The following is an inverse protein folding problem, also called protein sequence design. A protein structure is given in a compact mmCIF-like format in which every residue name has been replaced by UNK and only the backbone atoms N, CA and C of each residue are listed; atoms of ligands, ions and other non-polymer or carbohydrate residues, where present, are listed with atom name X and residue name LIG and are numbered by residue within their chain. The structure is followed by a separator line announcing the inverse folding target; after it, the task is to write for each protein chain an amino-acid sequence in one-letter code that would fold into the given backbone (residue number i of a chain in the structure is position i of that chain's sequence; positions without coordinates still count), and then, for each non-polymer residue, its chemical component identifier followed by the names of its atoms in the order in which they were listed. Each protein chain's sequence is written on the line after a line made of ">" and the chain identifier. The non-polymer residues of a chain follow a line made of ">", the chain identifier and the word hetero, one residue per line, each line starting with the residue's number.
data_IF_017496202662
#
_entry.id   IF_017496202662
#
_cell.length_a   1.000
_cell.length_b   1.000
_cell.length_c   1.000
_cell.angle_alpha   90.00
_cell.angle_beta   90.00
_cell.angle_gamma   90.00
#
_symmetry.space_group_name_H-M   'P 1'
#
loop_
_entity.id
_entity.type
_entity.pdbx_description
1 polymer ?
#
# COMPACT_ATOMS: atom_id res chain seq x y z
N UNK A 1 -14.58 -9.20 12.99
CA UNK A 1 -14.40 -8.24 11.58
C UNK A 1 -13.59 -7.57 11.78
N UNK A 2 -12.84 -6.98 10.93
CA UNK A 2 -11.60 -5.27 10.90
C UNK A 2 -12.27 -4.85 10.48
N UNK A 3 -11.48 -3.73 11.28
CA UNK A 3 -12.18 -2.45 10.87
C UNK A 3 -11.78 -1.79 9.54
N UNK A 4 -12.02 -0.56 8.74
CA UNK A 4 -11.54 0.42 7.95
C UNK A 4 -9.91 0.97 9.12
N UNK A 5 -10.09 1.28 9.83
CA UNK A 5 -8.46 1.69 10.52
C UNK A 5 -8.26 0.65 10.93
N UNK A 6 -8.02 -0.40 11.17
CA UNK A 6 -7.11 -1.74 11.77
C UNK A 6 -6.29 -1.93 9.89
N UNK A 7 -7.53 -1.63 8.91
CA UNK A 7 -6.62 -1.79 7.45
C UNK A 7 -5.81 -0.80 6.69
N UNK A 8 -6.28 0.35 6.77
CA UNK A 8 -5.31 1.74 6.60
C UNK A 8 -3.85 1.66 7.89
N UNK A 9 -4.36 1.03 8.86
CA UNK A 9 -3.21 0.80 10.40
C UNK A 9 -2.24 -0.19 9.07
N UNK A 10 -2.48 -1.58 8.34
CA UNK A 10 -1.81 -2.32 7.55
C UNK A 10 -1.21 -1.72 6.56
N UNK A 11 -1.92 -1.24 5.92
CA UNK A 11 -1.63 0.07 4.57
C UNK A 11 -0.23 0.62 5.14
N UNK A 12 -0.19 1.44 5.87
CA UNK A 12 1.17 2.71 7.05
C UNK A 12 1.71 1.45 6.87
N UNK A 13 1.57 0.27 7.64
CA UNK A 13 2.96 -0.73 8.51
C UNK A 13 3.41 -0.80 7.22
N UNK A 14 2.95 -1.52 6.42
CA UNK A 14 3.49 -2.23 5.21
C UNK A 14 4.19 -1.07 4.22
N UNK A 15 3.98 0.32 4.29
CA UNK A 15 4.94 1.47 3.38
C UNK A 15 5.74 1.41 4.47
N UNK A 16 5.61 1.29 5.85
CA UNK A 16 6.69 1.99 6.91
C UNK A 16 8.11 0.53 6.68
N UNK A 17 7.39 -0.50 6.18
CA UNK A 17 8.41 -1.38 6.32
C UNK A 17 8.76 -1.99 4.55
N UNK A 18 8.02 -1.29 3.30
CA UNK A 18 8.81 -0.83 2.52
C UNK A 18 10.03 -0.08 2.83
N UNK A 19 9.93 1.08 3.06
CA UNK A 19 10.52 2.04 3.36
C UNK A 19 11.86 2.28 3.99
N UNK A 20 11.62 1.43 5.24
CA UNK A 20 12.87 0.46 6.09
C UNK A 20 13.49 0.14 5.61
N UNK A 21 13.45 -0.74 4.58
CA UNK A 21 14.28 -1.68 3.97
C UNK A 21 14.99 -0.85 2.12
N UNK A 22 14.26 0.30 1.78
CA UNK A 22 14.38 0.65 0.16
C UNK A 22 15.87 0.95 -0.16
N UNK A 23 16.56 0.90 -0.31
CA UNK A 23 17.52 1.49 -1.24
C UNK A 23 16.98 3.22 -2.06
N UNK A 24 18.19 4.26 -1.94
CA UNK A 24 17.76 5.09 -3.00
C UNK A 24 18.62 4.47 -4.61
N UNK A 25 19.06 3.41 -4.85
CA UNK A 25 19.45 3.20 -5.92
C UNK A 25 19.08 1.97 -7.03
N UNK A 26 18.42 2.67 -7.50
CA UNK A 26 17.48 1.44 -8.59
C UNK A 26 18.80 -0.10 -8.98
N UNK A 27 19.96 0.13 -9.20
CA UNK A 27 20.65 -1.12 -9.46
C UNK A 27 20.61 -2.07 -8.39
N UNK A 28 21.08 -1.72 -7.27
CA UNK A 28 21.17 -1.86 -5.71
C UNK A 28 19.59 -2.70 -5.51
N UNK A 29 18.66 -2.00 -5.89
CA UNK A 29 17.56 -3.00 -5.81
C UNK A 29 17.49 -3.87 -6.60
N UNK A 30 17.90 -3.74 -8.33
CA UNK A 30 17.68 -4.90 -9.17
C UNK A 30 18.67 -6.15 -8.67
N UNK A 31 19.83 -5.98 -7.99
CA UNK A 31 20.66 -6.71 -7.80
C UNK A 31 20.30 -7.51 -6.55
N UNK A 32 19.30 -7.45 -5.70
CA UNK A 32 18.82 -7.54 -4.57
C UNK A 32 17.44 -8.71 -4.62
N UNK A 33 17.57 -9.77 -5.12
CA UNK A 33 16.38 -10.47 -4.83
C UNK A 33 15.39 -10.44 -3.78
N UNK A 34 15.96 -10.34 -2.47
CA UNK A 34 15.79 -10.56 -1.09
C UNK A 34 14.46 -9.27 -0.82
N UNK A 35 15.32 -8.33 -1.59
CA UNK A 35 14.63 -7.10 -1.59
C UNK A 35 13.00 -7.10 -2.26
N UNK A 36 13.69 -7.48 -3.39
CA UNK A 36 12.54 -7.89 -4.32
C UNK A 36 10.92 -8.54 -3.89
N UNK A 37 12.00 -9.54 -3.22
CA UNK A 37 10.37 -10.22 -2.79
C UNK A 37 9.60 -9.29 -1.47
N UNK A 38 10.85 -8.78 -0.59
CA UNK A 38 10.12 -8.28 0.73
C UNK A 38 9.03 -6.86 0.16
N UNK A 39 9.76 -6.23 -1.10
CA UNK A 39 8.90 -4.90 -1.48
C UNK A 39 7.40 -5.89 -2.47
N UNK A 40 7.71 -6.90 -2.95
CA UNK A 40 6.40 -7.19 -3.46
C UNK A 40 5.05 -7.93 -2.57
N UNK A 41 5.97 -8.43 -1.64
CA UNK A 41 5.12 -9.12 0.10
C UNK A 41 4.34 -8.07 0.54
N UNK A 42 5.09 -6.59 0.84
CA UNK A 42 4.29 -5.68 1.30
C UNK A 42 3.43 -5.07 0.19
N UNK A 43 3.21 -4.50 -1.01
CA UNK A 43 2.53 -4.24 -1.87
C UNK A 43 1.40 -4.95 -2.04
N UNK A 44 1.52 -6.32 -1.67
CA UNK A 44 0.24 -7.39 -1.75
C UNK A 44 -0.41 -7.31 -0.59
N UNK A 45 0.53 -7.15 0.02
CA UNK A 45 -0.69 -6.90 1.48
C UNK A 45 -1.29 -5.46 1.48
N UNK A 46 -0.69 -4.59 0.43
CA UNK A 46 -1.24 -3.29 0.50
C UNK A 46 -2.63 -3.25 -0.04
N UNK A 47 -2.46 -4.33 -1.59
CA UNK A 47 -3.79 -4.20 -2.04
C UNK A 47 -4.46 -5.38 -1.60
N UNK A 48 -4.31 -6.32 -0.55
CA UNK A 48 -5.36 -7.22 0.04
C UNK A 48 -6.09 -5.98 1.42
N UNK A 49 -5.44 -5.39 1.91
CA UNK A 49 -6.01 -4.66 3.24
C UNK A 49 -7.23 -3.34 2.55
N UNK A 50 -6.84 -2.98 1.46
CA UNK A 50 -7.84 -1.98 0.56
C UNK A 50 -8.87 -2.59 -0.25
N UNK A 51 -8.78 -3.82 -0.34
CA UNK A 51 -9.79 -4.69 -1.00
C UNK A 51 -10.98 -4.86 0.42
N UNK A 52 -10.00 -4.77 1.38
CA UNK A 52 -10.99 -5.76 2.18
C UNK A 52 -11.76 -4.04 3.14
N UNK A 53 -11.42 -2.88 2.65
CA UNK A 53 -11.84 -1.39 3.05
C UNK A 53 -13.67 -1.37 2.72
N UNK A 54 -13.81 -0.73 3.64
CA UNK A 54 -15.95 -0.25 3.32
C UNK A 54 -15.85 0.64 1.96
N UNK A 55 -17.27 -0.23 1.18
CA UNK A 55 -17.51 0.36 -0.06
C UNK A 55 -17.56 1.98 0.79
N UNK A 56 -18.43 2.45 1.53
CA UNK A 56 -18.31 3.75 1.79
C UNK A 56 -17.18 4.72 2.27
N UNK A 57 -16.18 4.30 3.18
CA UNK A 57 -15.03 4.66 3.03
C UNK A 57 -14.39 5.00 1.67
N UNK A 58 -14.31 4.24 0.60
CA UNK A 58 -13.89 4.25 -0.38
C UNK A 58 -14.41 5.40 -1.43
N UNK A 59 -15.62 5.23 -1.44
CA UNK A 59 -16.65 6.52 -1.56
C UNK A 59 -16.35 8.01 -1.64
N UNK A 60 -16.15 8.11 -0.25
CA UNK A 60 -16.00 9.19 0.83
C UNK A 60 -14.81 9.78 0.39
N UNK A 61 -13.54 8.77 -0.19
CA UNK A 61 -11.89 9.33 -0.61
C UNK A 61 -12.07 9.06 -2.21
N UNK A 62 -12.66 9.67 -2.93
CA UNK A 62 -12.57 9.07 -4.38
C UNK A 62 -11.18 9.59 -5.17
N UNK A 63 -10.31 10.54 -4.50
CA UNK A 63 -8.85 11.07 -4.85
C UNK A 63 -8.14 10.09 -4.88
N UNK A 64 -8.08 9.05 -4.07
CA UNK A 64 -6.94 7.46 -3.55
C UNK A 64 -7.65 6.46 -4.45
N UNK A 65 -6.67 6.23 -5.91
CA UNK A 65 -6.91 5.50 -6.74
C UNK A 65 -7.09 4.01 -6.58
N UNK A 66 -8.38 3.40 -5.31
CA UNK A 66 -9.21 2.57 -5.00
C UNK A 66 -8.26 1.35 -6.06
N UNK A 67 -9.20 0.83 -7.02
CA UNK A 67 -9.26 0.45 -8.11
C UNK A 67 -7.95 -0.08 -8.59
N UNK A 68 -7.32 0.42 -8.58
CA UNK A 68 -5.90 0.43 -9.09
C UNK A 68 -5.09 -0.08 -7.86
N UNK A 69 -4.87 0.11 -7.05
CA UNK A 69 -4.09 -0.62 -5.83
C UNK A 69 -4.98 -2.08 -5.57
N UNK A 70 -5.99 -2.13 -5.84
CA UNK A 70 -6.89 -3.57 -5.70
C UNK A 70 -6.27 -4.24 -6.36
N UNK A 71 -6.30 -3.62 -8.14
CA UNK A 71 -5.92 -4.72 -9.07
C UNK A 71 -4.17 -5.00 -9.05
N UNK A 72 -3.49 -4.02 -8.69
CA UNK A 72 -2.33 -4.39 -8.38
C UNK A 72 -1.70 -5.90 -7.67
N UNK A 73 -2.66 -5.94 -6.54
CA UNK A 73 -2.47 -7.25 -6.28
C UNK A 73 -2.61 -8.61 -6.96
N UNK A 74 -3.91 -8.64 -7.92
CA UNK A 74 -4.11 -9.63 -8.54
C UNK A 74 -2.83 -9.52 -9.43
N UNK A 75 -2.02 -8.47 -10.48
CA UNK A 75 -0.90 -7.90 -11.12
C UNK A 75 0.76 -9.17 -10.38
N UNK A 76 0.30 -8.70 -9.46
CA UNK A 76 1.48 -8.93 -8.62
C UNK A 76 1.57 -10.60 -8.16
N UNK A 77 0.33 -11.18 -8.04
CA UNK A 77 0.09 -12.53 -7.93
C UNK A 77 0.15 -13.53 -9.13
N UNK A 78 -0.76 -12.84 -10.43
CA UNK A 78 -1.17 -13.52 -11.49
C UNK A 78 -0.34 -13.58 -12.41
N UNK A 79 0.31 -12.48 -12.93
CA UNK A 79 1.44 -12.05 -13.69
C UNK A 79 3.03 -11.84 -12.91
N UNK A 80 3.16 -12.45 -11.93
CA UNK A 80 4.28 -12.81 -11.62
C UNK A 80 6.07 -13.00 -12.58
N UNK A 81 5.38 -14.30 -14.03
CA UNK A 81 6.53 -14.37 -14.80
C UNK A 81 6.70 -12.80 -16.31
N UNK A 82 5.80 -11.89 -15.64
CA UNK A 82 6.18 -10.62 -16.34
C UNK A 82 6.10 -9.77 -15.57
N UNK A 83 6.27 -9.55 -14.59
CA UNK A 83 6.54 -8.60 -13.27
C UNK A 83 8.10 -7.75 -13.96
N UNK A 84 8.05 -6.59 -14.12
CA UNK A 84 8.96 -5.51 -14.57
C UNK A 84 9.33 -4.78 -13.25
N UNK A 85 10.69 -5.34 -12.79
CA UNK A 85 11.15 -4.94 -11.68
C UNK A 85 10.94 -3.35 -11.71
N UNK A 86 11.67 -2.73 -12.74
CA UNK A 86 11.62 -1.63 -12.99
C UNK A 86 10.22 -0.64 -12.73
N UNK A 87 9.13 -1.26 -12.75
CA UNK A 87 8.00 -0.82 -12.41
C UNK A 87 7.50 -0.91 -11.37
N UNK A 88 7.96 -1.95 -10.69
CA UNK A 88 7.96 -1.76 -9.19
C UNK A 88 8.59 -1.11 -8.26
N UNK A 89 10.19 -0.75 -8.60
CA UNK A 89 10.75 0.30 -8.25
C UNK A 89 10.01 1.70 -8.56
N UNK A 90 9.24 1.69 -9.40
CA UNK A 90 8.61 2.91 -10.12
C UNK A 90 8.23 3.54 -9.47
N UNK A 91 7.05 2.63 -9.01
CA UNK A 91 5.81 2.69 -8.31
C UNK A 91 6.18 2.69 -6.65
N UNK A 92 7.27 2.17 -5.80
CA UNK A 92 7.99 2.32 -4.66
C UNK A 92 8.84 4.07 -4.49
N UNK A 93 8.83 4.70 -5.82
CA UNK A 93 9.47 6.28 -5.58
C UNK A 93 8.34 7.08 -5.72
N UNK A 94 7.68 6.67 -6.73
CA UNK A 94 6.60 8.06 -7.30
C UNK A 94 5.47 7.52 -6.65
N UNK A 95 4.78 6.37 -6.34
CA UNK A 95 3.29 6.32 -5.84
C UNK A 95 3.06 5.67 -4.82
N UNK A 96 4.19 5.03 -4.02
CA UNK A 96 3.53 4.81 -2.67
C UNK A 96 3.89 6.38 -1.75
N UNK A 97 4.84 7.10 -1.72
CA UNK A 97 5.18 8.46 -0.96
C UNK A 97 3.28 8.82 -1.17
N UNK A 98 2.83 9.43 -1.91
CA UNK A 98 1.41 9.98 -2.48
C UNK A 98 -0.01 9.18 -2.10
N UNK A 99 0.44 8.10 -2.30
CA UNK A 99 -0.38 6.75 -1.11
C UNK A 99 -0.41 6.87 0.11
N UNK A 100 1.00 7.18 1.02
CA UNK A 100 1.01 6.92 2.27
C UNK A 100 0.26 8.47 2.83
N UNK A 101 0.85 9.70 2.34
CA UNK A 101 0.39 10.71 2.56
C UNK A 101 -1.74 10.89 2.72
N UNK A 102 -1.94 10.37 1.44
CA UNK A 102 -2.97 10.14 1.47
C UNK A 102 -4.14 9.04 2.83
N UNK A 103 -3.18 7.84 2.86
CA UNK A 103 -3.79 7.14 4.27
C UNK A 103 -3.88 7.50 5.79
N UNK A 104 -2.38 8.09 5.49
CA UNK A 104 -2.34 8.67 7.07
C UNK A 104 -3.61 10.06 7.41
N UNK A 105 -3.66 10.79 6.42
CA UNK A 105 -4.70 11.57 6.47
C UNK A 105 -6.36 11.16 6.45
N UNK A 106 -6.72 9.73 6.12
CA UNK A 106 -7.88 9.12 6.09
C UNK A 106 -8.33 8.63 7.64
N UNK A 107 -6.72 7.70 7.66
CA UNK A 107 -6.42 7.33 9.02
C UNK A 107 -6.88 8.05 10.43
N UNK A 108 -6.54 9.58 10.36
CA UNK A 108 -6.21 10.08 11.30
C UNK A 108 -7.85 11.09 11.17
N UNK A 109 -8.33 11.25 10.36
CA UNK A 109 -10.01 11.74 10.36
C UNK A 109 -10.63 10.94 10.87
N UNK A 110 -10.36 9.17 10.20
CA UNK A 110 -11.46 8.52 11.27
C UNK A 110 -11.40 8.05 12.04
N UNK A 111 -9.82 7.90 12.90
CA UNK A 111 -9.60 8.26 14.40
C UNK A 111 -9.89 9.03 15.20
N UNK A 112 -9.60 10.41 14.77
CA UNK A 112 -10.07 11.75 15.58
C UNK A 112 -11.58 11.67 15.52
N UNK A 113 -12.65 11.40 14.54
CA UNK A 113 -13.84 11.50 14.78
C UNK A 113 -14.28 10.84 16.60
N UNK A 114 -15.45 11.76 16.87
CA UNK A 114 -16.15 11.69 17.91
C UNK A 114 -16.21 10.14 18.40
N UNK A 115 -15.24 9.66 19.13
CA UNK A 115 -15.63 8.30 19.83
C UNK A 115 -14.80 7.82 20.82
N UNK A 116 -14.06 8.68 21.23
CA UNK A 116 -13.30 8.69 22.66
C UNK A 116 -13.89 8.88 24.20
N UNK A 117 -15.33 8.83 24.13
CA UNK A 117 -15.98 9.03 25.21
C UNK A 117 -17.31 8.32 24.67
N UNK A 118 -17.18 7.44 25.69
CA UNK A 118 -18.17 6.30 26.36
C UNK A 118 -16.96 5.49 27.20
#
# INVERSE_FOLDING_TARGET
>A
MRSDADRLGDILESIARINGRLTNDAAAFQADEMLQVWVIHHLQVIGEATRGLSQSLREGYPEVPWPEIIALRNILVHEYFGLNMNQVWTMTQRDLPELEKQIQQIHSQITAGPGSDR
#
